data_IF_309391064400
#
_entry.id   IF_309391064400
#
_cell.length_a   1.000
_cell.length_b   1.000
_cell.length_c   1.000
_cell.angle_alpha   90.00
_cell.angle_beta   90.00
_cell.angle_gamma   90.00
#
_symmetry.space_group_name_H-M   'P 1'
#
loop_
_entity.id
_entity.type
_entity.pdbx_description
1 polymer ?
#
# COMPACT_ATOMS: atom_id res chain seq x y z
N UNK A 1 -23.96 4.82 -30.46
CA UNK A 1 -22.73 4.67 -31.51
C UNK A 1 -21.61 4.72 -30.28
N UNK A 2 -21.74 6.34 -29.46
CA UNK A 2 -21.35 7.06 -28.57
C UNK A 2 -21.64 6.52 -26.84
N UNK A 3 -22.20 5.78 -26.58
CA UNK A 3 -22.03 4.51 -25.25
C UNK A 3 -20.94 3.94 -24.98
N UNK A 4 -20.60 2.94 -25.99
CA UNK A 4 -19.55 2.05 -25.91
C UNK A 4 -18.07 2.71 -25.41
N UNK A 5 -17.53 3.74 -26.36
CA UNK A 5 -16.42 4.49 -25.89
C UNK A 5 -16.54 5.51 -24.13
N UNK A 6 -17.60 5.66 -23.95
CA UNK A 6 -17.92 6.50 -22.84
C UNK A 6 -17.65 5.39 -21.44
N UNK A 7 -18.25 4.09 -21.63
CA UNK A 7 -18.00 3.06 -20.75
C UNK A 7 -16.35 3.04 -20.83
N UNK A 8 -16.06 2.26 -21.96
CA UNK A 8 -14.43 2.19 -21.87
C UNK A 8 -13.65 3.34 -21.34
N UNK A 9 -13.94 4.36 -21.14
CA UNK A 9 -13.46 5.02 -20.78
C UNK A 9 -13.22 5.78 -19.48
N UNK A 10 -14.77 5.26 -18.79
CA UNK A 10 -15.04 5.23 -17.44
C UNK A 10 -13.83 4.17 -16.76
N UNK A 11 -13.94 2.84 -17.21
CA UNK A 11 -13.28 1.53 -16.78
C UNK A 11 -11.81 1.73 -17.02
N UNK A 12 -11.56 2.49 -17.66
CA UNK A 12 -9.56 2.53 -17.69
C UNK A 12 -9.34 3.63 -16.84
N UNK A 13 -10.63 4.71 -16.54
CA UNK A 13 -10.23 5.63 -15.63
C UNK A 13 -10.27 5.13 -14.16
N UNK A 14 -10.69 3.72 -14.16
CA UNK A 14 -11.43 3.48 -12.78
C UNK A 14 -9.96 2.25 -12.61
N UNK A 15 -9.28 2.02 -13.47
CA UNK A 15 -8.13 0.80 -13.53
C UNK A 15 -6.93 1.68 -13.52
N UNK A 16 -6.82 3.29 -13.94
CA UNK A 16 -5.50 4.20 -13.88
C UNK A 16 -5.67 4.64 -12.18
N UNK A 17 -7.02 5.19 -11.65
CA UNK A 17 -6.68 5.10 -10.20
C UNK A 17 -6.68 4.09 -9.38
N UNK A 18 -7.48 2.82 -9.84
CA UNK A 18 -6.85 1.54 -8.66
C UNK A 18 -5.43 1.33 -9.05
N UNK A 19 -4.26 1.74 -10.00
CA UNK A 19 -2.90 1.20 -10.07
C UNK A 19 -1.96 2.20 -9.55
N UNK A 20 -2.45 4.15 -9.53
CA UNK A 20 -2.34 4.64 -8.64
C UNK A 20 -2.81 4.83 -6.83
N UNK A 21 -3.37 4.49 -6.76
CA UNK A 21 -3.63 4.06 -5.01
C UNK A 21 -3.19 2.93 -4.81
N UNK A 22 -2.94 1.93 -5.66
CA UNK A 22 -1.79 0.18 -4.97
C UNK A 22 -0.04 1.32 -5.39
N UNK A 23 0.55 1.96 -5.81
CA UNK A 23 1.30 2.17 -5.82
C UNK A 23 1.69 2.93 -4.37
N UNK A 24 0.82 4.39 -4.44
CA UNK A 24 0.64 5.01 -2.92
C UNK A 24 0.73 4.32 -2.43
N UNK A 25 -0.20 3.16 -1.86
CA UNK A 25 -0.24 2.34 -0.47
C UNK A 25 0.62 1.59 -0.50
N UNK A 26 1.98 0.90 -1.17
CA UNK A 26 3.53 0.74 -1.04
C UNK A 26 4.07 1.26 -0.57
N UNK A 27 4.48 2.91 -0.90
CA UNK A 27 4.95 3.43 -0.52
C UNK A 27 5.14 4.16 0.81
N UNK A 28 3.66 4.44 1.08
CA UNK A 28 3.28 4.39 2.46
C UNK A 28 3.67 3.69 3.57
N UNK A 29 3.32 2.31 3.17
CA UNK A 29 3.77 1.30 4.38
C UNK A 29 5.59 1.27 4.24
N UNK A 30 6.07 1.62 3.64
CA UNK A 30 7.81 1.64 3.78
C UNK A 30 8.02 3.11 4.61
N UNK A 31 7.13 3.89 4.32
CA UNK A 31 7.90 5.13 5.32
C UNK A 31 7.15 5.02 6.78
N UNK A 32 5.72 4.42 6.65
CA UNK A 32 5.45 4.15 8.13
C UNK A 32 6.34 2.98 8.74
N UNK A 33 6.94 2.15 8.30
CA UNK A 33 8.09 0.87 8.71
C UNK A 33 8.99 1.64 9.22
N UNK A 34 9.78 2.69 8.28
CA UNK A 34 10.53 3.59 9.08
C UNK A 34 10.11 4.26 10.24
N UNK A 35 9.44 4.90 10.24
CA UNK A 35 9.13 5.45 11.65
C UNK A 35 8.78 5.14 12.58
N UNK A 36 7.85 3.58 12.66
CA UNK A 36 7.78 2.45 13.75
C UNK A 36 9.41 2.24 13.97
N UNK A 37 10.49 2.29 12.75
CA UNK A 37 11.76 1.77 13.32
C UNK A 37 12.72 2.55 14.48
N UNK A 38 12.37 3.96 13.81
CA UNK A 38 12.83 4.99 14.48
C UNK A 38 12.70 5.45 15.84
N UNK A 39 10.98 5.35 15.96
CA UNK A 39 9.98 5.27 17.14
C UNK A 39 11.19 4.14 18.25
N UNK A 40 11.15 3.12 18.16
CA UNK A 40 11.59 1.83 18.71
C UNK A 40 13.39 2.34 18.95
N UNK A 41 13.61 2.69 18.33
CA UNK A 41 15.44 2.79 18.03
C UNK A 41 15.48 3.93 19.36
N UNK A 42 14.80 5.04 19.35
CA UNK A 42 14.96 5.72 20.13
C UNK A 42 14.22 5.22 21.34
N UNK A 43 13.31 5.17 21.22
CA UNK A 43 12.74 4.91 22.96
C UNK A 43 13.45 3.77 23.60
N UNK A 44 13.07 2.60 23.13
CA UNK A 44 13.45 1.47 23.64
C UNK A 44 14.83 0.83 23.34
N UNK A 45 15.76 1.28 22.17
CA UNK A 45 16.56 0.70 21.94
C UNK A 45 18.11 1.23 22.60
N UNK A 46 17.99 2.57 22.16
CA UNK A 46 19.46 3.62 22.73
C UNK A 46 19.22 3.80 23.91
N UNK A 47 18.43 4.02 24.53
CA UNK A 47 18.58 3.83 25.77
C UNK A 47 19.30 2.96 27.08
N UNK A 48 18.91 1.44 26.33
CA UNK A 48 19.12 0.10 26.75
C UNK A 48 20.70 0.10 26.18
N UNK A 49 21.22 0.56 25.57
CA UNK A 49 22.59 0.03 24.51
C UNK A 49 23.31 -0.11 25.90
N UNK A 50 24.14 -0.71 26.26
CA UNK A 50 25.39 -0.47 27.39
C UNK A 50 26.66 -2.31 26.60
N UNK A 51 27.00 -1.98 28.18
CA UNK A 51 28.59 -3.11 27.89
C UNK A 51 27.44 -4.44 28.85
N UNK A 52 26.34 -4.41 29.33
CA UNK A 52 25.62 -5.57 29.45
C UNK A 52 24.84 -6.66 28.47
N UNK A 53 24.50 -5.58 27.59
CA UNK A 53 23.79 -5.43 26.15
C UNK A 53 24.80 -6.56 25.37
N UNK A 54 25.79 -5.92 25.03
CA UNK A 54 27.03 -6.48 24.45
C UNK A 54 27.77 -7.81 24.95
N UNK A 55 27.32 -8.16 26.41
CA UNK A 55 28.13 -9.23 27.01
C UNK A 55 26.80 -10.38 27.41
N UNK A 56 25.59 -9.57 26.90
CA UNK A 56 24.29 -10.93 26.57
C UNK A 56 23.98 -11.30 28.13
N UNK A 57 23.70 -10.08 29.13
CA UNK A 57 23.52 -10.41 30.43
C UNK A 57 21.52 -10.61 29.99
N UNK A 58 21.61 -11.87 30.97
CA UNK A 58 20.23 -12.17 30.95
C UNK A 58 19.19 -11.15 31.29
N UNK A 59 19.64 -10.49 32.73
CA UNK A 59 18.72 -9.38 32.88
C UNK A 59 18.32 -8.17 31.98
N UNK A 60 19.24 -7.87 31.72
CA UNK A 60 19.10 -7.12 29.99
C UNK A 60 18.61 -7.40 28.66
N UNK A 61 18.38 -8.55 28.86
CA UNK A 61 17.80 -9.46 27.47
C UNK A 61 16.34 -9.55 27.75
N UNK A 62 16.21 -9.78 28.99
CA UNK A 62 14.54 -9.78 29.35
C UNK A 62 13.74 -8.35 29.98
N UNK A 63 14.68 -7.44 29.90
CA UNK A 63 14.47 -5.92 30.05
C UNK A 63 14.12 -5.48 28.50
N UNK A 64 14.57 -5.98 27.77
CA UNK A 64 14.56 -5.46 26.43
C UNK A 64 13.18 -5.80 25.68
N UNK A 65 13.24 -7.64 25.87
CA UNK A 65 11.90 -8.36 25.65
C UNK A 65 10.72 -7.68 26.32
N UNK A 66 10.87 -7.05 27.55
CA UNK A 66 9.29 -6.55 28.38
C UNK A 66 9.20 -5.63 27.30
N UNK A 67 10.29 -4.41 27.32
CA UNK A 67 10.10 -3.23 26.47
C UNK A 67 9.51 -3.68 24.88
N UNK A 68 10.45 -4.38 24.29
CA UNK A 68 9.64 -4.59 22.79
C UNK A 68 7.98 -4.81 23.11
N UNK A 69 7.76 -5.88 23.93
CA UNK A 69 6.99 -6.78 24.17
C UNK A 69 5.31 -5.76 24.53
N UNK A 70 5.84 -4.70 25.10
CA UNK A 70 5.12 -3.52 25.54
C UNK A 70 4.57 -2.28 24.09
N UNK A 71 5.58 -2.43 23.47
CA UNK A 71 5.25 -1.55 22.47
C UNK A 71 5.42 -1.90 21.59
N UNK A 72 5.37 -3.24 20.74
CA UNK A 72 4.38 -3.87 19.61
C UNK A 72 3.51 -4.78 19.62
N UNK A 73 2.83 -4.77 21.10
CA UNK A 73 2.07 -5.63 21.16
C UNK A 73 0.54 -5.18 20.56
N UNK A 74 0.32 -6.32 19.36
CA UNK A 74 -0.99 -5.62 18.41
C UNK A 74 -0.54 -4.78 17.41
N UNK A 75 0.58 -4.67 17.14
CA UNK A 75 1.42 -3.68 16.04
C UNK A 75 1.78 -5.32 14.69
N UNK A 76 1.74 -4.67 13.55
CA UNK A 76 2.55 -5.72 12.52
C UNK A 76 4.21 -6.32 12.53
N UNK A 77 4.79 -5.20 13.22
CA UNK A 77 6.08 -5.91 13.80
C UNK A 77 6.16 -7.28 13.99
N UNK A 78 7.23 -7.98 13.17
CA UNK A 78 6.90 -9.40 13.80
C UNK A 78 8.56 -9.82 14.01
N UNK A 79 9.62 -9.49 13.67
CA UNK A 79 10.63 -9.91 13.87
C UNK A 79 11.65 -8.22 13.98
N UNK A 80 12.33 -8.63 15.30
CA UNK A 80 13.51 -7.43 15.91
C UNK A 80 14.69 -8.04 15.92
N UNK A 81 15.86 -7.22 15.66
CA UNK A 81 17.16 -7.76 15.57
C UNK A 81 18.09 -6.52 16.02
N UNK A 82 18.92 -6.77 16.60
CA UNK A 82 19.83 -5.78 17.03
C UNK A 82 21.37 -6.34 16.92
N UNK A 83 22.06 -6.16 15.95
CA UNK A 83 23.23 -6.37 15.30
C UNK A 83 24.27 -5.60 15.99
N UNK A 84 26.01 -6.35 16.03
CA UNK A 84 27.00 -5.77 16.07
C UNK A 84 27.68 -5.42 15.25
N UNK A 85 28.20 -4.68 15.21
CA UNK A 85 29.48 -4.86 14.06
C UNK A 85 30.27 -6.12 13.00
N UNK A 86 30.10 -6.92 13.78
CA UNK A 86 30.90 -7.81 13.80
C UNK A 86 29.89 -9.11 12.89
N UNK A 87 27.93 -8.88 12.68
CA UNK A 87 27.36 -9.02 11.81
C UNK A 87 26.73 -10.33 13.42
N UNK A 88 26.90 -10.41 14.12
CA UNK A 88 26.59 -10.54 15.48
C UNK A 88 25.22 -10.40 15.79
N UNK A 89 24.00 -11.32 16.18
CA UNK A 89 22.50 -10.82 16.74
C UNK A 89 22.68 -10.84 17.70
N UNK A 90 22.95 -9.44 18.56
CA UNK A 90 22.93 -9.78 20.19
C UNK A 90 22.09 -9.91 21.00
N UNK A 91 20.67 -9.29 19.74
CA UNK A 91 19.40 -9.71 20.26
C UNK A 91 18.25 -9.80 19.04
N UNK A 92 17.18 -10.90 19.86
CA UNK A 92 16.40 -10.95 18.56
C UNK A 92 15.01 -10.99 19.43
N UNK A 93 14.01 -11.19 18.91
CA UNK A 93 12.90 -11.49 19.33
C UNK A 93 12.35 -13.17 19.11
N UNK A 94 13.38 -13.41 18.22
CA UNK A 94 13.51 -15.19 17.94
C UNK A 94 14.53 -15.83 18.49
N UNK A 95 14.76 -16.06 19.41
CA UNK A 95 16.04 -16.51 20.52
C UNK A 95 16.98 -17.72 20.02
N UNK A 96 16.48 -18.31 18.79
CA UNK A 96 17.20 -18.98 17.86
C UNK A 96 18.13 -18.23 17.06
N UNK A 97 17.97 -17.23 16.73
CA UNK A 97 18.96 -16.18 16.20
C UNK A 97 20.26 -15.45 17.26
N UNK A 98 19.82 -15.16 18.45
CA UNK A 98 20.62 -14.33 19.49
C UNK A 98 21.99 -15.42 19.47
N UNK A 99 23.38 -14.70 19.42
CA UNK A 99 24.33 -15.08 19.11
C UNK A 99 25.02 -15.49 17.69
N UNK A 100 23.95 -15.77 16.68
CA UNK A 100 24.77 -16.25 15.78
C UNK A 100 25.13 -15.30 14.65
N UNK A 101 26.08 -15.58 14.24
CA UNK A 101 26.58 -14.77 13.18
C UNK A 101 26.13 -15.04 11.66
N UNK A 102 26.27 -13.68 11.10
CA UNK A 102 25.75 -13.40 9.49
C UNK A 102 26.46 -12.61 8.58
N UNK A 103 26.47 -12.12 7.47
CA UNK A 103 26.55 -11.10 6.54
C UNK A 103 26.14 -10.31 7.21
N UNK A 104 26.74 -8.76 7.09
CA UNK A 104 26.04 -7.74 7.66
C UNK A 104 24.91 -7.36 7.04
N UNK A 105 23.55 -6.99 7.12
CA UNK A 105 22.98 -6.23 6.19
C UNK A 105 23.50 -4.88 5.86
N UNK A 106 22.75 -4.75 4.81
CA UNK A 106 23.04 -3.09 4.03
C UNK A 106 22.50 -2.17 5.34
N UNK A 107 23.16 -1.27 5.60
CA UNK A 107 23.29 0.29 7.00
C UNK A 107 23.98 0.10 7.67
N UNK A 108 24.93 -0.84 7.98
CA UNK A 108 25.74 -0.70 9.37
C UNK A 108 26.67 0.51 8.69
N UNK A 109 26.92 0.99 7.60
CA UNK A 109 27.90 1.73 7.38
C UNK A 109 27.49 2.91 6.34
N UNK A 110 26.39 2.64 6.14
CA UNK A 110 25.43 4.34 5.32
C UNK A 110 24.46 4.75 6.12
N UNK A 111 23.56 4.67 6.34
CA UNK A 111 22.22 5.08 6.64
C UNK A 111 20.89 4.76 6.84
N UNK A 112 19.75 4.76 7.00
CA UNK A 112 18.74 3.65 6.91
C UNK A 112 18.74 3.23 5.71
N UNK A 113 18.20 2.20 5.84
CA UNK A 113 18.00 1.08 4.47
C UNK A 113 16.61 0.70 4.56
N UNK A 114 15.61 0.11 4.08
CA UNK A 114 14.49 0.14 3.65
C UNK A 114 13.94 -0.53 2.30
N UNK A 115 13.46 -1.77 2.71
CA UNK A 115 13.04 -2.47 1.37
C UNK A 115 12.20 -3.45 1.86
N UNK A 116 11.98 -4.44 0.69
CA UNK A 116 11.15 -6.14 0.98
C UNK A 116 12.07 -6.76 1.68
N UNK A 117 12.13 -7.29 2.20
CA UNK A 117 12.92 -8.44 2.99
C UNK A 117 13.39 -9.89 1.72
N UNK A 118 15.03 -10.16 1.75
CA UNK A 118 15.30 -10.97 1.08
C UNK A 118 14.66 -12.67 1.66
N UNK A 119 13.58 -13.33 1.62
CA UNK A 119 13.59 -14.43 2.96
C UNK A 119 14.57 -15.72 2.37
N UNK A 120 14.87 -15.35 1.60
CA UNK A 120 16.17 -16.38 1.25
C UNK A 120 17.21 -16.50 1.71
N UNK A 121 17.92 -15.38 2.41
CA UNK A 121 19.07 -14.92 3.29
C UNK A 121 18.68 -15.73 4.78
N UNK A 122 19.71 -16.32 4.83
CA UNK A 122 19.65 -17.01 6.18
C UNK A 122 19.48 -16.49 8.05
N UNK A 123 19.51 -15.19 7.94
CA UNK A 123 19.25 -14.55 8.76
C UNK A 123 17.32 -14.31 8.64
N UNK A 124 17.41 -14.72 7.88
CA UNK A 124 15.41 -14.20 7.49
C UNK A 124 14.71 -16.14 7.15
N UNK A 125 15.72 -16.99 7.57
CA UNK A 125 14.99 -18.40 7.58
C UNK A 125 13.78 -18.91 8.05
N UNK A 126 13.46 -17.83 9.59
CA UNK A 126 12.24 -18.15 10.09
C UNK A 126 11.19 -16.89 10.22
N UNK A 127 11.26 -16.47 8.86
CA UNK A 127 9.98 -15.35 8.31
C UNK A 127 9.22 -16.72 7.62
N UNK A 128 8.18 -16.33 7.40
CA UNK A 128 7.30 -17.15 6.17
C UNK A 128 7.66 -16.05 4.59
N UNK A 129 8.09 -17.24 4.54
CA UNK A 129 8.52 -16.72 2.28
C UNK A 129 7.19 -17.09 1.42
N UNK A 130 6.23 -17.03 2.33
CA UNK A 130 4.96 -16.50 1.19
C UNK A 130 4.72 -15.32 1.74
N UNK A 131 5.14 -14.54 2.65
CA UNK A 131 4.29 -13.54 3.06
C UNK A 131 5.53 -12.47 2.49
N UNK A 132 5.05 -11.26 2.08
CA UNK A 132 5.55 -9.94 2.11
C UNK A 132 6.05 -9.00 3.13
N UNK A 133 7.09 -8.87 3.48
CA UNK A 133 7.91 -8.06 4.57
C UNK A 133 8.64 -6.96 3.79
N UNK A 134 8.40 -6.07 5.13
CA UNK A 134 9.28 -4.93 4.89
C UNK A 134 9.92 -4.98 6.29
N UNK A 135 11.13 -4.76 5.53
CA UNK A 135 12.40 -4.58 6.87
C UNK A 135 13.50 -3.33 6.54
N UNK A 136 13.12 -2.83 7.58
CA UNK A 136 13.97 -1.23 7.64
C UNK A 136 14.69 -1.67 8.69
N UNK A 137 16.42 -1.14 8.63
CA UNK A 137 17.72 -1.15 9.31
C UNK A 137 18.08 -0.26 9.53
N UNK A 138 18.22 0.16 10.74
CA UNK A 138 18.89 1.68 11.37
C UNK A 138 20.10 1.42 11.99
N UNK A 139 21.39 2.38 11.77
CA UNK A 139 22.97 2.31 12.30
C UNK A 139 22.42 3.10 13.51
N UNK A 140 22.89 2.85 14.48
CA UNK A 140 22.68 3.04 16.08
C UNK A 140 24.17 3.25 16.50
N UNK A 141 24.28 4.36 17.33
CA UNK A 141 25.48 4.36 18.05
C UNK A 141 25.33 4.24 19.56
N UNK A 142 26.39 3.13 20.10
CA UNK A 142 26.05 3.28 21.67
C UNK A 142 26.90 4.27 22.34
N UNK A 143 26.93 4.19 23.21
CA UNK A 143 27.41 5.46 24.62
C UNK A 143 28.82 5.54 24.75
N UNK A 144 29.58 4.38 24.48
CA UNK A 144 31.03 3.94 24.03
C UNK A 144 31.33 4.34 22.89
N UNK A 145 30.68 4.57 21.79
CA UNK A 145 31.22 4.64 20.30
C UNK A 145 31.14 3.61 19.57
N UNK A 146 30.19 1.96 19.81
CA UNK A 146 30.21 1.13 19.71
C UNK A 146 29.01 1.22 18.35
N UNK A 147 28.88 0.83 17.32
CA UNK A 147 28.06 0.65 15.94
C UNK A 147 27.24 -0.68 16.24
N UNK A 148 25.92 -0.24 16.43
CA UNK A 148 24.99 -1.05 15.98
C UNK A 148 24.02 -1.40 14.91
N UNK A 149 23.33 -2.02 14.73
CA UNK A 149 22.41 -2.18 13.44
C UNK A 149 20.91 -2.82 14.03
N UNK A 150 20.09 -1.82 14.38
CA UNK A 150 18.92 -2.47 14.60
C UNK A 150 17.43 -2.30 13.59
N UNK A 151 17.24 -3.46 13.16
CA UNK A 151 15.91 -3.95 12.26
C UNK A 151 15.00 -4.53 12.48
N UNK A 152 13.69 -3.92 12.31
CA UNK A 152 12.62 -4.91 12.10
C UNK A 152 12.14 -5.50 10.96
N UNK A 153 11.34 -6.37 10.91
CA UNK A 153 10.34 -6.60 10.03
C UNK A 153 8.98 -6.89 10.22
N UNK A 154 8.24 -6.37 9.13
CA UNK A 154 6.89 -5.68 9.27
C UNK A 154 6.23 -6.45 8.68
N UNK A 155 4.83 -7.39 8.19
CA UNK A 155 4.16 -8.02 7.10
C UNK A 155 3.32 -6.94 6.94
N UNK A 156 3.75 -6.70 5.35
CA UNK A 156 2.81 -6.23 4.46
C UNK A 156 1.63 -6.30 4.14
N UNK A 157 0.84 -7.47 4.44
CA UNK A 157 -0.51 -8.13 4.42
C UNK A 157 -1.16 -7.34 5.03
N UNK A 158 -1.17 -6.99 6.80
CA UNK A 158 -2.05 -6.45 7.46
C UNK A 158 -2.69 -5.06 6.20
N UNK A 159 -1.88 -4.34 5.79
CA UNK A 159 -2.11 -3.74 4.64
C UNK A 159 -3.86 -3.98 3.43
N UNK A 160 -3.40 -4.71 3.14
CA UNK A 160 -3.88 -5.93 2.10
C UNK A 160 -5.54 -6.26 2.75
N UNK A 161 -5.62 -6.90 4.05
CA UNK A 161 -7.01 -6.54 5.02
C UNK A 161 -7.48 -5.21 4.85
N UNK A 162 -6.87 -4.14 5.66
CA UNK A 162 -8.17 -3.06 5.97
C UNK A 162 -7.72 -2.37 4.50
N UNK A 163 -7.22 -2.39 3.42
CA UNK A 163 -7.70 -2.07 1.98
C UNK A 163 -8.88 -2.68 1.58
N UNK A 164 -9.16 -4.42 1.54
CA UNK A 164 -10.09 -4.84 1.07
C UNK A 164 -11.26 -4.82 2.24
N UNK A 165 -11.32 -4.25 3.31
CA UNK A 165 -12.62 -3.92 3.76
C UNK A 165 -12.61 -2.67 3.83
N UNK A 166 -12.23 -1.67 3.49
CA UNK A 166 -12.04 -0.19 2.86
C UNK A 166 -13.02 -0.27 1.42
N UNK A 167 -12.11 -1.56 0.66
CA UNK A 167 -13.04 -1.47 -0.64
C UNK A 167 -14.26 -2.46 -0.63
N UNK A 168 -14.14 -3.24 0.32
CA UNK A 168 -16.17 -3.63 0.05
C UNK A 168 -16.49 -2.61 0.83
N UNK A 169 -16.31 -2.28 2.06
CA UNK A 169 -17.09 -0.54 1.93
C UNK A 169 -17.71 0.56 0.64
N UNK A 170 -16.56 0.66 0.11
CA UNK A 170 -16.65 1.75 -1.18
C UNK A 170 -17.07 1.11 -2.93
N UNK A 171 -16.52 -0.28 -2.64
CA UNK A 171 -16.85 -0.89 -4.29
C UNK A 171 -18.40 -0.74 -4.43
N UNK A 172 -19.74 -1.01 -3.56
CA UNK A 172 -21.15 -0.96 -4.19
C UNK A 172 -21.30 0.43 -4.19
N UNK A 173 -20.82 1.31 -3.32
CA UNK A 173 -20.90 2.60 -3.75
C UNK A 173 -20.75 3.68 -5.15
N UNK A 174 -19.74 2.69 -5.44
CA UNK A 174 -18.89 3.21 -6.47
C UNK A 174 -19.72 2.41 -7.51
N UNK A 175 -20.02 1.22 -7.32
CA UNK A 175 -20.89 -0.03 -8.51
C UNK A 175 -22.73 0.90 -8.74
N UNK A 176 -22.87 1.51 -7.75
CA UNK A 176 -24.45 2.08 -7.76
C UNK A 176 -24.09 3.22 -8.29
N UNK A 177 -22.93 4.19 -7.97
CA UNK A 177 -22.91 5.49 -8.96
C UNK A 177 -22.76 5.16 -10.84
N UNK A 178 -21.71 4.18 -10.80
CA UNK A 178 -21.93 3.97 -12.10
C UNK A 178 -22.32 3.30 -12.97
N UNK A 179 -24.02 2.36 -12.17
CA UNK A 179 -25.40 2.05 -12.89
C UNK A 179 -26.09 3.43 -12.94
N UNK A 180 -26.28 4.23 -11.89
CA UNK A 180 -26.81 5.53 -11.91
C UNK A 180 -26.60 6.45 -13.14
N UNK A 181 -24.98 6.49 -13.40
CA UNK A 181 -24.98 7.65 -14.54
C UNK A 181 -24.63 6.99 -16.22
N UNK A 182 -24.91 5.53 -16.13
CA UNK A 182 -25.25 4.70 -17.16
C UNK A 182 -26.61 4.87 -17.49
N UNK A 183 -27.32 4.98 -16.48
CA UNK A 183 -29.26 4.45 -16.84
C UNK A 183 -29.12 6.44 -17.04
N UNK A 184 -28.93 7.63 -16.53
CA UNK A 184 -28.74 8.77 -17.09
C UNK A 184 -28.14 8.96 -18.33
N UNK A 185 -27.27 8.27 -18.54
CA UNK A 185 -26.53 8.70 -20.13
C UNK A 185 -27.35 7.78 -21.19
N UNK A 186 -28.03 6.50 -20.94
CA UNK A 186 -28.82 6.28 -21.50
C UNK A 186 -30.45 6.74 -21.66
N UNK A 187 -31.16 7.30 -21.17
CA UNK A 187 -31.66 8.09 -20.88
C UNK A 187 -32.07 9.84 -21.59
N UNK A 188 -30.86 10.21 -21.42
CA UNK A 188 -30.33 11.55 -22.41
C UNK A 188 -30.13 11.14 -24.03
N UNK A 189 -29.64 9.56 -23.94
CA UNK A 189 -29.32 9.53 -25.47
C UNK A 189 -31.08 9.18 -26.14
N UNK A 190 -31.85 8.54 -25.60
CA UNK A 190 -33.13 8.60 -25.86
C UNK A 190 -34.10 9.35 -25.87
N UNK A 191 -33.61 10.42 -25.16
CA UNK A 191 -34.55 11.95 -25.59
C UNK A 191 -34.19 12.56 -26.57
N UNK A 192 -32.79 12.55 -26.75
CA UNK A 192 -32.08 13.13 -27.70
C UNK A 192 -32.43 12.58 -29.22
N UNK A 193 -32.27 11.11 -29.11
CA UNK A 193 -32.71 10.86 -30.45
C UNK A 193 -34.00 11.19 -30.98
N UNK A 194 -35.19 10.97 -29.43
CA UNK A 194 -36.70 11.22 -29.65
C UNK A 194 -36.51 12.41 -30.76
N UNK A 195 -35.90 13.42 -30.31
CA UNK A 195 -36.47 14.76 -30.23
C UNK A 195 -35.57 15.37 -32.03
N UNK A 196 -34.60 14.49 -32.19
CA UNK A 196 -34.01 14.58 -33.77
C UNK A 196 -35.08 13.49 -34.58
N UNK A 197 -35.94 12.97 -34.29
CA UNK A 197 -36.69 12.21 -34.62
C UNK A 197 -37.83 12.61 -35.01
N UNK A 198 -38.25 13.62 -34.31
CA UNK A 198 -39.47 14.39 -34.42
C UNK A 198 -39.50 15.80 -35.18
N UNK A 199 -38.01 16.16 -35.19
CA UNK A 199 -37.50 17.46 -36.10
C UNK A 199 -37.71 17.31 -37.51
N UNK A 200 -36.91 15.89 -37.81
CA UNK A 200 -37.06 15.20 -39.20
C UNK A 200 -38.19 15.03 -39.55
N UNK A 201 -39.15 14.81 -39.17
CA UNK A 201 -40.48 14.32 -39.52
C UNK A 201 -41.69 15.89 -39.92
N UNK A 202 -41.30 16.64 -38.71
CA UNK A 202 -41.81 17.62 -39.03
C UNK A 202 -41.17 18.63 -40.47
N UNK A 203 -40.09 18.35 -40.60
CA UNK A 203 -39.47 18.97 -42.17
C UNK A 203 -39.78 18.04 -43.26
N UNK A 204 -40.27 16.74 -43.02
CA UNK A 204 -40.67 16.20 -44.23
C UNK A 204 -42.16 16.52 -44.55
N UNK A 205 -42.77 16.44 -43.23
CA UNK A 205 -44.00 16.96 -43.76
C UNK A 205 -44.61 18.17 -44.40
N UNK A 206 -43.69 19.30 -43.84
CA UNK A 206 -43.67 20.47 -45.06
C UNK A 206 -43.00 20.85 -46.13
N UNK A 207 -42.41 19.98 -46.68
CA UNK A 207 -41.74 19.30 -48.24
C UNK A 207 -42.88 19.02 -48.27
N UNK A 208 -43.35 18.32 -48.04
CA UNK A 208 -44.40 17.32 -48.82
C UNK A 208 -46.15 18.28 -49.39
N UNK A 209 -46.03 19.62 -48.09
CA UNK A 209 -47.33 20.62 -48.22
C UNK A 209 -46.73 21.77 -48.87
N UNK A 210 -45.43 21.66 -49.37
CA UNK A 210 -44.94 22.93 -50.47
C UNK A 210 -44.70 21.63 -51.48
N UNK A 211 -44.79 20.95 -51.78
CA UNK A 211 -44.46 20.02 -53.33
C UNK A 211 -46.10 20.53 -53.79
N UNK A 212 -46.79 19.88 -53.06
CA UNK A 212 -48.66 19.77 -52.95
C UNK A 212 -49.10 21.42 -53.50
N UNK A 213 -48.52 22.13 -52.53
CA UNK A 213 -49.35 24.16 -53.00
C UNK A 213 -48.34 24.33 -54.17
N UNK A 214 -47.23 23.80 -54.59
CA UNK A 214 -46.31 24.17 -56.09
C UNK A 214 -46.96 23.49 -57.08
N UNK A 215 -47.93 21.93 -57.14
CA UNK A 215 -48.27 21.71 -57.87
C UNK A 215 -49.82 21.98 -58.47
N UNK A 216 -50.46 22.76 -57.00
CA UNK A 216 -51.92 23.36 -57.39
C UNK A 216 -51.73 24.47 -57.87
N UNK A 217 -50.78 25.54 -58.03
CA UNK A 217 -50.10 26.71 -58.66
C UNK A 217 -50.07 26.17 -59.87
N UNK A 218 -49.40 25.34 -60.21
CA UNK A 218 -49.56 24.89 -61.71
C UNK A 218 -50.94 25.00 -62.98
N UNK A 219 -51.65 24.39 -62.14
CA UNK A 219 -52.83 23.80 -62.94
C UNK A 219 -54.15 24.96 -63.10
#
# INVERSE_FOLDING_TARGET
RFAIPGVLGIILLALASLAVAVAVAREQSVTDARTTAELLARTVVEPRIDEGLQTGKPARMAELDAAFSASISGSDVKSIRLWNEDGVVIYSNDPRLIGEQFSLPAGMSGGPVQGMADTSRPENRYLDPQANWVQVSLPLEGGDGSRYLFEISKLQDSLQQEAREVWIAFAPILAGSMVLLGVLLVALGIRMAQRISAELRTREELLERAVDASEMERR
#
